data_IF_890118741342
#
_entry.id   IF_890118741342
#
_cell.length_a   1.000
_cell.length_b   1.000
_cell.length_c   1.000
_cell.angle_alpha   90.00
_cell.angle_beta   90.00
_cell.angle_gamma   90.00
#
_symmetry.space_group_name_H-M   'P 1'
#
loop_
_entity.id
_entity.type
_entity.pdbx_description
1 polymer ?
#
# COMPACT_ATOMS: atom_id res chain seq x y z
N UNK A 1 34.81 23.57 -16.00
CA UNK A 1 34.29 23.91 -14.72
C UNK A 1 33.24 23.15 -14.23
N UNK A 2 33.85 22.25 -13.34
CA UNK A 2 32.48 21.71 -12.72
C UNK A 2 32.29 21.98 -11.40
N UNK A 3 30.49 22.66 -11.51
CA UNK A 3 30.06 23.10 -10.78
C UNK A 3 30.12 22.36 -9.03
N UNK A 4 30.49 22.44 -8.36
CA UNK A 4 30.28 21.72 -6.96
C UNK A 4 28.70 21.97 -6.35
N UNK A 5 27.56 21.18 -6.31
CA UNK A 5 26.65 21.09 -5.32
C UNK A 5 26.76 21.07 -4.23
N UNK A 6 26.13 21.69 -2.76
CA UNK A 6 26.73 21.38 -1.71
C UNK A 6 25.90 20.48 -0.91
N UNK A 7 26.57 19.59 -1.01
CA UNK A 7 26.24 18.18 -0.40
C UNK A 7 25.66 18.21 0.94
N UNK A 8 26.27 18.77 1.73
CA UNK A 8 26.33 18.93 3.40
C UNK A 8 25.41 19.39 4.29
N UNK A 9 24.23 20.31 3.54
CA UNK A 9 23.30 21.51 4.34
C UNK A 9 21.56 20.47 4.00
N UNK A 10 21.86 19.93 2.49
CA UNK A 10 20.42 19.24 2.24
C UNK A 10 20.37 17.95 2.73
N UNK A 11 21.33 17.49 2.98
CA UNK A 11 21.28 16.31 4.00
C UNK A 11 21.02 16.60 5.36
N UNK A 12 21.65 17.26 6.41
CA UNK A 12 21.26 17.52 7.54
C UNK A 12 19.79 18.00 7.76
N UNK A 13 19.04 18.89 6.67
CA UNK A 13 17.95 19.19 6.89
C UNK A 13 17.01 17.95 6.30
N UNK A 14 17.39 17.36 5.96
CA UNK A 14 16.68 15.88 4.94
C UNK A 14 16.53 14.80 6.37
N UNK A 15 17.11 14.86 7.04
CA UNK A 15 17.60 13.65 7.94
C UNK A 15 16.74 14.30 9.16
N UNK A 16 16.42 16.06 9.51
CA UNK A 16 15.27 16.20 10.16
C UNK A 16 14.37 16.32 10.00
N UNK A 17 13.65 16.10 8.48
CA UNK A 17 12.42 16.34 7.98
C UNK A 17 12.01 14.30 7.99
N UNK A 18 12.64 13.78 7.83
CA UNK A 18 12.69 12.32 7.81
C UNK A 18 12.66 11.85 9.40
N UNK A 19 13.50 11.87 10.07
CA UNK A 19 13.01 12.04 11.76
C UNK A 19 11.90 12.87 12.20
N UNK A 20 11.01 13.71 11.84
CA UNK A 20 9.86 14.32 12.03
C UNK A 20 8.69 13.37 11.60
N UNK A 21 9.26 12.60 10.22
CA UNK A 21 7.99 12.02 9.44
C UNK A 21 7.78 10.58 10.49
N UNK A 22 8.61 10.11 10.57
CA UNK A 22 8.70 9.06 11.65
C UNK A 22 8.46 9.70 13.15
N UNK A 23 8.67 10.61 13.52
CA UNK A 23 8.39 10.81 14.75
C UNK A 23 6.88 11.28 14.99
N UNK A 24 6.12 12.27 13.90
CA UNK A 24 4.91 12.09 13.47
C UNK A 24 4.19 11.05 13.24
N UNK A 25 4.46 10.11 12.58
CA UNK A 25 3.83 8.65 12.06
C UNK A 25 3.49 7.56 13.04
N UNK A 26 4.84 8.23 14.11
CA UNK A 26 4.60 7.26 15.19
C UNK A 26 4.73 7.27 16.33
N UNK A 27 4.45 8.66 16.88
CA UNK A 27 4.29 8.95 17.93
C UNK A 27 2.70 9.32 18.77
N UNK A 28 2.51 8.99 19.77
CA UNK A 28 1.37 9.59 20.73
C UNK A 28 1.14 11.42 20.78
N UNK A 29 0.30 11.44 20.10
CA UNK A 29 -0.53 12.71 20.06
C UNK A 29 -0.34 13.67 21.33
N UNK A 30 0.38 14.77 21.57
CA UNK A 30 -0.12 15.41 22.91
C UNK A 30 -1.74 16.02 23.04
N UNK A 31 -1.83 15.94 24.70
CA UNK A 31 -3.23 15.64 25.18
C UNK A 31 -4.05 17.23 24.54
N UNK A 32 -4.90 16.97 24.16
CA UNK A 32 -6.14 18.44 24.00
C UNK A 32 -7.51 18.20 24.24
N UNK A 33 -7.99 19.42 24.90
CA UNK A 33 -8.90 19.63 25.82
C UNK A 33 -10.17 18.70 25.96
N UNK A 34 -10.75 17.76 26.78
CA UNK A 34 -12.26 17.30 26.68
C UNK A 34 -13.32 17.92 26.17
N UNK A 35 -13.57 18.89 26.41
CA UNK A 35 -15.18 19.68 26.97
C UNK A 35 -15.50 19.41 25.52
N UNK A 36 -15.37 20.22 24.94
CA UNK A 36 -15.74 20.40 23.34
C UNK A 36 -16.60 19.13 22.92
N UNK A 37 -16.00 17.97 23.01
CA UNK A 37 -15.60 16.78 21.94
C UNK A 37 -16.52 16.35 22.23
N UNK A 38 -17.51 16.05 23.57
CA UNK A 38 -18.66 15.29 24.08
C UNK A 38 -19.96 15.79 23.69
N UNK A 39 -19.57 16.98 23.84
CA UNK A 39 -20.69 17.63 23.55
C UNK A 39 -21.29 17.72 21.62
N UNK A 40 -19.84 17.70 20.58
CA UNK A 40 -20.50 17.43 19.27
C UNK A 40 -21.00 15.94 19.21
N UNK A 41 -20.45 15.00 20.03
CA UNK A 41 -20.64 13.83 19.67
C UNK A 41 -22.00 13.65 20.23
N UNK A 42 -22.64 13.78 21.44
CA UNK A 42 -23.93 13.53 21.87
C UNK A 42 -25.11 14.60 20.87
N UNK A 43 -24.86 15.62 19.66
CA UNK A 43 -25.49 16.18 19.25
C UNK A 43 -26.20 15.17 17.50
N UNK A 44 -25.13 13.92 17.24
CA UNK A 44 -24.94 13.09 16.45
C UNK A 44 -26.05 12.09 16.26
N UNK A 45 -26.64 11.89 15.77
CA UNK A 45 -27.99 10.71 15.80
C UNK A 45 -27.08 9.19 16.25
N UNK A 46 -28.44 8.63 16.97
CA UNK A 46 -27.46 6.94 17.47
C UNK A 46 -27.67 6.18 16.09
N UNK A 47 -26.39 5.14 16.90
CA UNK A 47 -26.54 4.44 15.09
C UNK A 47 -25.98 3.31 16.20
N UNK A 48 -26.49 2.09 15.51
CA UNK A 48 -25.67 0.59 15.79
C UNK A 48 -24.08 0.63 15.79
N UNK A 49 -23.54 -0.14 16.44
CA UNK A 49 -21.88 -0.39 16.18
C UNK A 49 -22.11 -0.98 15.38
N UNK A 50 -22.01 -1.55 14.68
CA UNK A 50 -21.67 -2.36 13.56
C UNK A 50 -20.49 -2.33 12.35
N UNK A 51 -20.42 -3.33 11.90
CA UNK A 51 -19.61 -3.52 10.45
C UNK A 51 -20.22 -2.34 9.64
N UNK A 52 -19.39 -1.35 8.82
CA UNK A 52 -19.55 -0.35 7.69
C UNK A 52 -18.96 -0.43 6.58
N UNK A 53 -19.70 -0.58 5.51
CA UNK A 53 -18.67 -0.84 4.13
C UNK A 53 -17.51 0.06 4.06
N UNK A 54 -16.50 -0.36 3.88
CA UNK A 54 -15.18 0.80 3.91
C UNK A 54 -15.57 1.82 2.78
N UNK A 55 -15.06 3.45 3.06
CA UNK A 55 -15.09 4.30 1.86
C UNK A 55 -13.56 3.72 1.49
N UNK A 56 -13.39 4.09 -0.05
CA UNK A 56 -12.62 3.98 -1.01
C UNK A 56 -12.06 4.96 -1.87
N UNK A 57 -10.44 5.06 -1.50
CA UNK A 57 -10.11 5.76 -2.54
C UNK A 57 -9.63 5.78 -3.62
N UNK A 58 -9.34 6.92 -4.60
CA UNK A 58 -9.32 6.80 -5.75
C UNK A 58 -7.70 6.78 -6.08
N UNK A 59 -7.54 6.46 -7.24
CA UNK A 59 -5.87 6.47 -7.42
C UNK A 59 -6.12 7.33 -8.25
N UNK A 60 -4.77 7.95 -8.55
CA UNK A 60 -4.05 9.42 -8.49
C UNK A 60 -3.12 9.55 -9.15
N UNK A 61 -2.19 9.99 -10.04
CA UNK A 61 -0.76 10.52 -10.47
C UNK A 61 -0.18 11.52 -9.76
N UNK A 62 -0.88 12.71 -9.56
CA UNK A 62 -0.38 13.59 -8.69
C UNK A 62 -2.03 13.90 -7.72
N UNK A 63 -0.99 14.21 -6.51
CA UNK A 63 -2.17 14.85 -5.33
C UNK A 63 -2.47 16.13 -5.20
N UNK A 64 -3.62 16.34 -4.95
CA UNK A 64 -3.87 18.25 -5.47
C UNK A 64 -2.95 19.02 -3.96
N UNK A 65 -3.07 20.42 -4.36
CA UNK A 65 -2.04 21.11 -3.36
C UNK A 65 -2.72 22.73 -3.16
N UNK A 66 -3.78 22.64 -3.27
CA UNK A 66 -4.45 23.52 -2.94
C UNK A 66 -4.87 23.50 -1.84
N UNK A 67 -4.63 23.44 -1.06
CA UNK A 67 -4.42 23.41 0.82
C UNK A 67 -5.98 23.12 1.47
N UNK A 68 -6.99 22.53 0.68
CA UNK A 68 -7.92 21.61 0.99
C UNK A 68 -8.11 20.10 1.52
N UNK A 69 -6.36 19.34 1.82
CA UNK A 69 -6.40 18.01 1.62
C UNK A 69 -5.64 18.04 2.96
N UNK A 70 -6.32 16.93 3.74
CA UNK A 70 -5.10 16.30 4.83
C UNK A 70 -4.10 14.97 4.11
N UNK A 71 -2.98 14.75 4.13
CA UNK A 71 -1.87 13.71 4.15
C UNK A 71 -1.90 12.77 4.71
N UNK A 72 -1.74 11.64 4.68
CA UNK A 72 -1.40 10.61 5.75
C UNK A 72 -0.53 9.77 4.78
N UNK A 73 0.27 8.47 5.71
CA UNK A 73 0.59 7.56 5.03
C UNK A 73 -0.42 6.27 4.69
N UNK A 74 -0.06 6.19 2.96
CA UNK A 74 -0.43 4.77 2.67
C UNK A 74 -0.12 3.68 3.19
N UNK A 75 -0.27 3.67 4.24
CA UNK A 75 0.00 1.75 4.51
C UNK A 75 -0.27 0.83 4.27
N UNK A 76 0.76 -0.44 3.83
CA UNK A 76 0.53 -1.37 3.32
C UNK A 76 0.18 -2.79 4.18
N UNK A 77 -1.11 -3.37 4.34
CA UNK A 77 -1.33 -4.35 5.46
C UNK A 77 -2.92 -4.76 4.80
N UNK A 78 -3.63 -4.99 5.99
CA UNK A 78 -4.85 -5.75 6.10
C UNK A 78 -5.92 -4.47 6.49
N UNK A 79 -6.58 -3.56 5.50
CA UNK A 79 -7.40 -2.88 6.08
C UNK A 79 -8.75 -3.74 7.06
N UNK A 80 -8.82 -3.16 7.99
CA UNK A 80 -10.32 -3.25 8.69
C UNK A 80 -11.00 -2.29 9.74
N UNK A 81 -12.20 -2.70 9.91
CA UNK A 81 -12.96 -1.99 10.42
C UNK A 81 -13.11 -2.69 11.77
N UNK A 82 -12.61 -1.82 12.88
CA UNK A 82 -12.35 -2.30 14.69
C UNK A 82 -13.65 -1.74 14.99
N UNK A 83 -14.74 -3.01 15.58
CA UNK A 83 -16.02 -2.37 16.09
C UNK A 83 -15.47 -2.69 17.75
N UNK A 84 -16.44 -2.26 18.43
CA UNK A 84 -16.61 -2.84 20.33
C UNK A 84 -18.14 -2.05 20.49
N UNK A 85 -18.50 -3.20 20.95
CA UNK A 85 -19.91 -3.06 21.41
C UNK A 85 -19.90 -3.38 22.83
N UNK A 86 -19.91 -3.04 24.21
CA UNK A 86 -19.87 -3.07 25.54
C UNK A 86 -18.53 -4.01 25.36
N UNK A 87 -18.67 -5.54 26.23
CA UNK A 87 -17.73 -6.50 25.85
C UNK A 87 -17.38 -7.49 24.44
N UNK A 88 -17.68 -6.94 24.13
CA UNK A 88 -18.16 -7.73 21.73
C UNK A 88 -17.18 -6.57 21.36
N UNK A 89 -15.66 -7.07 20.58
CA UNK A 89 -14.76 -6.57 19.99
C UNK A 89 -14.47 -7.77 18.71
N UNK A 90 -15.10 -6.94 17.56
CA UNK A 90 -14.38 -7.66 16.25
C UNK A 90 -13.46 -6.51 15.57
N UNK A 91 -12.95 -7.65 14.46
CA UNK A 91 -12.13 -6.82 13.60
C UNK A 91 -12.91 -7.58 12.45
N UNK A 92 -13.03 -6.77 11.45
CA UNK A 92 -13.80 -7.56 10.10
C UNK A 92 -12.92 -6.58 8.77
N UNK A 93 -12.56 -7.41 7.91
CA UNK A 93 -11.89 -6.97 6.86
C UNK A 93 -12.68 -6.32 5.97
N UNK A 94 -12.02 -5.35 5.07
CA UNK A 94 -12.53 -5.32 3.68
C UNK A 94 -13.24 -5.65 3.33
N UNK A 95 -12.97 -7.21 2.71
CA UNK A 95 -13.90 -7.80 2.22
C UNK A 95 -15.30 -8.98 3.18
N UNK A 96 -15.60 -7.92 4.13
CA UNK A 96 -16.15 -8.66 5.33
C UNK A 96 -15.70 -9.79 5.86
N UNK A 97 -14.58 -10.37 5.96
CA UNK A 97 -13.89 -11.55 6.63
C UNK A 97 -13.50 -10.99 7.91
N UNK A 98 -13.73 -12.32 8.90
CA UNK A 98 -13.79 -12.18 10.42
C UNK A 98 -12.40 -12.54 10.62
N UNK A 99 -11.35 -11.17 11.18
CA UNK A 99 -9.48 -10.95 11.42
C UNK A 99 -9.51 -11.02 12.88
N UNK A 100 -10.83 -11.82 13.83
CA UNK A 100 -11.00 -11.49 14.73
C UNK A 100 -9.82 -12.37 15.63
N UNK A 101 -9.68 -13.51 15.58
CA UNK A 101 -9.15 -14.62 16.00
C UNK A 101 -7.46 -14.53 15.27
N UNK A 102 -7.28 -13.92 14.12
CA UNK A 102 -6.19 -13.50 13.79
C UNK A 102 -5.35 -12.46 14.11
N UNK A 103 -5.81 -11.24 15.02
CA UNK A 103 -4.88 -10.40 15.55
C UNK A 103 -5.41 -10.40 17.21
N UNK A 104 -5.35 -11.37 18.07
CA UNK A 104 -5.72 -11.36 19.71
C UNK A 104 -4.58 -10.02 20.02
N UNK A 105 -3.73 -9.65 19.71
CA UNK A 105 -3.31 -8.80 20.56
C UNK A 105 -3.57 -6.87 20.46
N UNK A 106 -4.09 -7.05 19.35
CA UNK A 106 -4.57 -6.20 18.46
C UNK A 106 -6.18 -5.74 19.19
N UNK A 107 -6.83 -7.11 19.27
CA UNK A 107 -7.94 -7.06 20.08
C UNK A 107 -8.21 -6.71 21.09
N UNK A 108 -7.37 -7.31 22.10
CA UNK A 108 -6.72 -6.65 23.40
C UNK A 108 -6.90 -5.93 23.66
N UNK A 109 -5.85 -5.15 22.49
CA UNK A 109 -5.75 -3.24 22.87
C UNK A 109 -7.13 -2.68 22.64
N UNK A 110 -7.44 -3.02 21.34
CA UNK A 110 -9.23 -2.87 21.61
C UNK A 110 -10.04 -2.50 22.70
N UNK A 111 -10.41 -4.16 23.14
CA UNK A 111 -11.32 -3.81 24.68
C UNK A 111 -10.36 -2.90 25.49
N UNK A 112 -9.18 -2.34 25.84
CA UNK A 112 -8.33 -1.63 26.86
C UNK A 112 -8.87 0.34 26.70
N UNK A 113 -9.36 0.34 25.57
CA UNK A 113 -9.60 1.39 25.28
C UNK A 113 -10.83 2.26 25.80
N UNK A 114 -10.99 3.27 26.43
CA UNK A 114 -11.88 3.85 27.39
C UNK A 114 -13.01 3.69 27.01
N UNK A 115 -13.89 4.17 25.54
CA UNK A 115 -14.97 3.98 25.30
C UNK A 115 -15.36 2.90 25.34
N UNK A 116 -16.40 2.66 25.13
CA UNK A 116 -17.11 1.03 25.35
C UNK A 116 -18.17 0.84 24.03
N UNK A 117 -18.17 1.74 23.37
CA UNK A 117 -18.57 1.96 22.00
C UNK A 117 -18.14 2.62 21.03
N UNK A 118 -17.72 1.84 19.96
CA UNK A 118 -17.13 2.76 18.40
C UNK A 118 -17.10 1.82 17.45
N UNK A 119 -16.80 2.94 16.19
CA UNK A 119 -16.17 1.95 15.09
C UNK A 119 -15.11 2.73 14.21
N UNK A 120 -14.20 2.35 14.17
CA UNK A 120 -13.04 2.58 13.77
C UNK A 120 -12.31 2.03 12.55
N UNK A 121 -12.18 2.72 11.47
CA UNK A 121 -11.46 2.64 10.32
C UNK A 121 -10.30 2.44 10.69
N UNK A 122 -9.34 1.42 10.07
CA UNK A 122 -7.71 1.14 10.34
C UNK A 122 -7.12 0.17 9.08
N UNK A 123 -6.00 0.20 9.38
CA UNK A 123 -5.22 -0.48 8.65
C UNK A 123 -4.24 -1.63 9.65
N UNK A 124 -4.58 -2.89 9.78
CA UNK A 124 -3.27 -3.51 10.38
C UNK A 124 -2.14 -3.94 9.31
N UNK A 125 -0.95 -3.62 10.28
CA UNK A 125 0.22 -4.01 9.91
C UNK A 125 1.04 -4.25 10.53
N UNK A 126 2.18 -4.72 10.21
CA UNK A 126 3.32 -5.54 10.73
C UNK A 126 4.35 -4.45 10.28
N UNK A 127 5.68 -4.16 11.46
CA UNK A 127 6.75 -3.34 11.40
C UNK A 127 8.01 -4.18 11.02
N UNK A 128 9.11 -3.74 10.37
CA UNK A 128 10.08 -4.05 9.52
C UNK A 128 11.00 -3.45 11.17
N UNK A 129 12.19 -4.24 11.13
CA UNK A 129 13.27 -3.99 12.30
C UNK A 129 13.72 -2.27 12.26
N UNK A 130 13.13 -1.53 10.66
CA UNK A 130 13.47 -0.05 10.89
C UNK A 130 12.09 0.21 11.46
N UNK A 131 10.88 -0.25 11.61
CA UNK A 131 9.61 0.32 12.43
C UNK A 131 8.92 0.88 10.76
N UNK A 132 9.42 0.26 10.10
CA UNK A 132 8.71 0.73 8.36
C UNK A 132 7.41 -0.33 8.16
N UNK A 133 6.19 -0.12 8.34
CA UNK A 133 4.87 -0.90 7.77
C UNK A 133 5.65 -1.80 6.73
N UNK A 134 5.34 -3.40 6.96
CA UNK A 134 5.48 -4.47 5.70
C UNK A 134 4.48 -5.48 5.58
N UNK A 135 3.92 -5.42 4.77
CA UNK A 135 3.03 -6.73 3.93
C UNK A 135 3.57 -7.55 4.09
N UNK A 136 4.68 -8.04 3.60
CA UNK A 136 5.49 -9.06 3.71
C UNK A 136 5.34 -9.92 5.23
N UNK A 137 6.07 -8.94 6.05
CA UNK A 137 6.25 -9.06 7.25
C UNK A 137 4.89 -9.97 8.22
N UNK A 138 3.68 -9.03 7.82
CA UNK A 138 2.56 -9.08 8.09
C UNK A 138 2.18 -10.84 7.57
N UNK A 139 2.13 -11.16 6.21
CA UNK A 139 2.31 -12.42 5.60
C UNK A 139 2.97 -13.44 6.18
N UNK A 140 4.41 -13.71 6.10
CA UNK A 140 5.19 -14.31 7.50
C UNK A 140 4.51 -14.61 8.55
N UNK A 141 4.55 -13.69 9.44
CA UNK A 141 3.90 -14.19 10.94
C UNK A 141 2.44 -15.27 10.61
N UNK A 142 1.37 -14.68 9.41
CA UNK A 142 0.67 -15.18 9.44
C UNK A 142 0.71 -16.74 9.48
N UNK A 143 1.75 -17.15 8.23
CA UNK A 143 2.08 -18.49 7.97
C UNK A 143 2.73 -19.09 9.24
N UNK A 144 3.65 -19.00 9.87
CA UNK A 144 4.08 -19.33 10.77
C UNK A 144 3.55 -19.20 12.26
N UNK A 145 2.40 -19.14 12.07
CA UNK A 145 0.54 -19.26 12.89
C UNK A 145 1.71 -17.94 14.23
N UNK A 146 2.22 -17.06 14.27
CA UNK A 146 2.49 -15.86 14.91
C UNK A 146 1.85 -15.24 15.46
N UNK A 147 0.64 -15.13 15.99
CA UNK A 147 -0.52 -13.99 16.27
C UNK A 147 -0.18 -12.37 16.69
N UNK A 148 0.93 -12.33 17.35
CA UNK A 148 1.76 -11.40 17.72
C UNK A 148 2.04 -9.81 17.14
N UNK A 149 2.10 -9.94 15.88
CA UNK A 149 2.97 -9.54 15.53
C UNK A 149 2.16 -7.72 14.67
N UNK A 150 1.07 -7.80 14.58
CA UNK A 150 0.26 -6.78 14.16
C UNK A 150 -0.09 -5.60 15.21
N UNK A 151 -0.06 -4.77 13.98
CA UNK A 151 -0.59 -3.03 15.12
C UNK A 151 -2.01 -2.55 14.05
N UNK A 152 -2.95 -2.10 14.79
CA UNK A 152 -3.73 -1.54 14.15
C UNK A 152 -3.69 0.02 14.22
N UNK A 153 -3.82 0.76 13.04
CA UNK A 153 -3.30 2.20 12.76
C UNK A 153 -5.16 2.73 12.32
N UNK A 154 -5.28 3.53 12.93
CA UNK A 154 -6.67 3.60 13.11
C UNK A 154 -6.62 5.33 12.10
N UNK A 155 -7.26 5.32 11.40
CA UNK A 155 -7.05 6.75 10.54
C UNK A 155 -8.70 7.55 10.17
N UNK A 156 -9.81 6.70 10.80
CA UNK A 156 -11.22 7.17 10.76
C UNK A 156 -11.89 6.92 11.82
N UNK A 157 -12.73 7.51 12.27
CA UNK A 157 -14.05 7.21 13.42
C UNK A 157 -15.14 7.45 13.06
N UNK A 158 -16.10 6.11 12.91
CA UNK A 158 -17.59 6.65 12.43
C UNK A 158 -18.14 6.61 12.87
N UNK A 159 -18.36 5.86 14.69
CA UNK A 159 -19.37 5.40 15.35
C UNK A 159 -18.69 5.73 16.90
N UNK A 160 -18.93 7.04 17.58
CA UNK A 160 -18.56 7.08 19.19
C UNK A 160 -19.86 6.79 19.62
N UNK A 161 -19.78 6.38 21.27
CA UNK A 161 -20.65 5.98 22.32
C UNK A 161 -22.09 5.98 21.88
N UNK A 162 -22.42 4.83 20.53
CA UNK A 162 -23.76 4.52 19.76
C UNK A 162 -23.94 5.89 19.06
N UNK A 163 -23.40 6.44 18.13
CA UNK A 163 -23.31 7.68 18.06
C UNK A 163 -22.75 7.91 16.11
N UNK A 164 -23.37 7.92 15.16
CA UNK A 164 -22.98 7.99 13.80
C UNK A 164 -22.28 9.20 13.61
N UNK A 165 -21.07 8.89 13.21
CA UNK A 165 -20.07 10.26 13.01
C UNK A 165 -19.72 10.63 11.53
N UNK A 166 -20.64 9.89 10.51
CA UNK A 166 -20.17 9.83 9.33
C UNK A 166 -20.28 10.80 8.82
N UNK A 167 -21.23 11.92 8.96
CA UNK A 167 -21.57 13.12 8.25
C UNK A 167 -20.81 14.07 8.96
N UNK A 168 -19.77 13.86 9.49
CA UNK A 168 -19.17 15.34 10.60
C UNK A 168 -18.06 15.08 9.43
N UNK A 169 -17.40 16.63 9.19
CA UNK A 169 -16.15 16.47 8.84
C UNK A 169 -15.13 15.90 9.19
N UNK A 170 -14.09 15.53 8.17
CA UNK A 170 -12.83 14.39 8.63
C UNK A 170 -12.38 15.26 9.90
N UNK A 171 -11.72 16.64 9.67
CA UNK A 171 -11.06 17.03 10.94
C UNK A 171 -11.89 17.17 12.23
N UNK A 172 -12.85 16.97 12.86
CA UNK A 172 -13.61 16.54 13.57
C UNK A 172 -13.76 15.24 14.49
N UNK A 173 -13.79 14.28 12.92
CA UNK A 173 -13.56 13.30 13.33
C UNK A 173 -12.31 12.58 13.61
N UNK A 174 -10.84 12.93 13.09
CA UNK A 174 -10.06 13.25 13.58
C UNK A 174 -9.63 13.71 14.88
N UNK A 175 -10.10 14.69 15.65
CA UNK A 175 -10.17 15.26 16.57
C UNK A 175 -10.54 13.65 17.65
N UNK A 176 -11.87 13.54 17.10
CA UNK A 176 -12.06 12.23 18.23
C UNK A 176 -11.69 11.31 18.36
N UNK A 177 -10.68 10.79 17.21
CA UNK A 177 -10.17 9.43 16.70
C UNK A 177 -9.04 9.48 17.89
N UNK A 178 -8.22 10.92 17.45
CA UNK A 178 -7.12 11.63 18.45
C UNK A 178 -7.36 11.21 19.90
N UNK A 179 -8.65 12.05 20.44
CA UNK A 179 -9.04 11.48 21.79
C UNK A 179 -9.27 10.20 22.32
N UNK A 180 -10.29 9.79 21.32
CA UNK A 180 -10.54 8.32 21.72
C UNK A 180 -9.16 7.16 21.56
N UNK A 181 -8.21 7.28 21.44
CA UNK A 181 -6.66 6.44 21.29
C UNK A 181 -6.09 7.41 22.19
N UNK A 182 -6.34 7.99 23.26
CA UNK A 182 -5.73 8.93 24.18
C UNK A 182 -4.92 7.76 25.02
N UNK A 183 -3.94 7.40 25.38
CA UNK A 183 -3.41 6.37 26.17
C UNK A 183 -3.70 5.34 25.93
N UNK A 184 -4.19 4.86 24.47
CA UNK A 184 -3.92 3.52 23.78
C UNK A 184 -2.87 2.70 24.09
N UNK A 185 -3.06 1.45 24.15
CA UNK A 185 -1.96 0.00 24.22
C UNK A 185 -1.45 0.06 22.75
N UNK A 186 0.00 -0.13 23.03
CA UNK A 186 0.97 0.23 21.91
C UNK A 186 0.55 -0.37 20.46
N UNK A 187 -0.47 -1.50 20.63
CA UNK A 187 -1.00 -2.09 19.37
C UNK A 187 -1.82 -1.14 18.67
N UNK A 188 -2.10 -0.26 19.14
CA UNK A 188 -3.18 0.74 18.83
C UNK A 188 -2.66 2.19 18.31
N UNK A 189 -2.83 2.44 17.16
CA UNK A 189 -1.54 4.01 16.63
C UNK A 189 -2.96 4.67 15.89
N UNK A 190 -2.40 5.61 15.90
CA UNK A 190 -2.99 6.79 15.07
C UNK A 190 -2.52 7.05 13.79
N UNK A 191 -2.82 7.59 12.59
CA UNK A 191 -2.57 7.58 11.35
C UNK A 191 -2.88 9.19 11.37
N UNK A 192 -1.93 9.56 12.20
CA UNK A 192 -2.13 11.40 11.70
C UNK A 192 -1.68 11.76 10.59
N UNK A 193 -2.26 13.19 10.25
CA UNK A 193 -1.91 14.08 9.48
C UNK A 193 -0.27 14.40 9.27
N UNK A 194 -0.05 13.66 7.89
CA UNK A 194 1.23 14.80 7.71
C UNK A 194 1.27 16.45 6.94
N UNK A 195 2.31 16.84 7.92
CA UNK A 195 2.71 18.55 7.79
C UNK A 195 3.70 18.35 6.55
N UNK A 196 3.41 19.79 5.64
CA UNK A 196 4.08 19.77 4.74
C UNK A 196 3.23 19.97 2.89
N UNK A 197 4.11 20.37 1.81
CA UNK A 197 3.29 20.19 0.80
C UNK A 197 3.64 18.82 0.01
N UNK A 198 3.16 18.54 -0.62
CA UNK A 198 2.52 17.28 -1.03
C UNK A 198 3.74 16.76 -2.04
N UNK A 199 5.06 17.45 -2.72
CA UNK A 199 5.51 17.50 -3.58
C UNK A 199 7.26 16.49 -2.14
N UNK A 200 7.08 17.46 -1.65
CA UNK A 200 7.99 17.05 -0.13
C UNK A 200 7.33 15.67 0.38
N UNK A 201 6.44 15.77 0.93
CA UNK A 201 5.83 14.43 1.34
C UNK A 201 6.37 12.98 0.56
N UNK A 202 5.54 13.40 -0.92
CA UNK A 202 6.22 12.32 -1.39
C UNK A 202 7.42 11.79 -1.59
N UNK A 203 8.65 12.86 -1.93
CA UNK A 203 10.21 12.57 -1.66
C UNK A 203 10.48 11.88 -0.72
N UNK A 204 9.95 12.05 0.25
CA UNK A 204 10.40 11.85 2.25
C UNK A 204 9.57 10.03 1.82
N UNK A 205 8.73 9.84 1.38
CA UNK A 205 7.72 8.80 1.61
C UNK A 205 8.88 7.22 0.40
N UNK A 206 8.94 8.30 -0.97
CA UNK A 206 9.99 7.71 -1.27
C UNK A 206 10.69 7.33 -1.15
N UNK A 207 11.78 8.35 -0.89
CA UNK A 207 13.21 7.70 -0.06
C UNK A 207 13.21 6.62 1.07
N UNK A 208 11.99 6.57 1.95
CA UNK A 208 11.75 5.51 3.00
C UNK A 208 11.61 4.47 2.40
N UNK A 209 11.26 4.60 1.32
CA UNK A 209 10.81 3.12 0.64
C UNK A 209 9.26 2.50 0.83
N UNK A 210 8.25 3.84 1.80
CA UNK A 210 6.59 3.29 1.97
C UNK A 210 6.34 3.63 0.70
N UNK A 211 4.78 2.87 1.04
CA UNK A 211 4.06 2.61 -0.43
C UNK A 211 3.32 3.69 -0.96
N UNK A 212 3.20 5.00 -0.02
CA UNK A 212 2.67 5.90 -0.68
C UNK A 212 1.62 7.22 -0.10
N UNK A 213 1.24 8.04 -0.50
CA UNK A 213 0.20 9.02 0.27
C UNK A 213 -1.50 9.05 0.20
N UNK A 214 -2.27 9.12 0.97
CA UNK A 214 -3.46 9.28 1.05
C UNK A 214 -3.96 10.71 1.10
N UNK A 215 -4.78 11.17 0.40
CA UNK A 215 -5.26 12.90 0.64
C UNK A 215 -6.64 12.28 0.98
N UNK A 216 -6.84 13.26 1.97
CA UNK A 216 -8.47 13.31 1.78
C UNK A 216 -8.81 14.62 2.34
N UNK A 217 -9.71 14.78 1.13
CA UNK A 217 -10.44 15.95 1.41
C UNK A 217 -10.69 16.95 2.95
N UNK A 218 -10.53 17.79 3.02
CA UNK A 218 -11.27 18.97 4.67
C UNK A 218 -12.51 18.69 4.50
N UNK A 219 -13.16 19.13 5.23
CA UNK A 219 -14.47 18.92 5.58
C UNK A 219 -15.48 18.04 4.75
N UNK A 220 -15.12 17.13 4.75
CA UNK A 220 -15.81 15.89 3.58
C UNK A 220 -16.21 14.97 4.53
N UNK A 221 -17.73 14.33 4.35
CA UNK A 221 -17.80 13.05 5.13
C UNK A 221 -17.61 11.66 4.69
N UNK A 222 -17.52 10.94 5.72
CA UNK A 222 -17.12 9.49 5.07
C UNK A 222 -18.86 8.68 4.70
N UNK A 223 -18.30 8.23 3.33
CA UNK A 223 -18.98 7.81 2.32
C UNK A 223 -19.09 6.21 2.21
N UNK A 224 -19.34 5.61 2.66
CA UNK A 224 -19.61 4.12 3.09
C UNK A 224 -19.75 3.27 2.21
N UNK A 225 -18.46 2.20 1.59
CA UNK A 225 -18.78 1.59 0.21
C UNK A 225 -18.68 2.42 -1.16
N UNK A 226 -18.64 4.19 -0.97
CA UNK A 226 -18.09 4.74 -2.10
C UNK A 226 -16.72 4.80 -2.54
N UNK A 227 -16.87 5.89 -3.68
CA UNK A 227 -14.96 5.70 -4.08
C UNK A 227 -15.48 7.39 -5.10
N UNK A 228 -15.98 8.39 -4.64
CA UNK A 228 -16.72 9.59 -4.58
C UNK A 228 -14.94 10.58 -4.69
N UNK A 229 -13.68 10.55 -4.79
CA UNK A 229 -13.21 10.93 -5.07
C UNK A 229 -12.61 12.18 -4.23
N UNK A 230 -13.34 12.22 -2.80
CA UNK A 230 -12.64 12.66 -1.64
C UNK A 230 -11.53 12.46 -0.53
N UNK A 231 -11.53 11.12 -0.83
CA UNK A 231 -10.13 10.28 -0.57
C UNK A 231 -9.17 9.87 -1.63
N UNK A 232 -8.36 10.38 -2.03
CA UNK A 232 -6.99 9.90 -2.86
C UNK A 232 -6.21 9.50 -2.54
N UNK A 233 -5.58 8.15 -3.11
CA UNK A 233 -4.21 7.26 -2.95
C UNK A 233 -3.10 7.46 -4.51
N UNK A 234 -2.53 8.43 -3.79
CA UNK A 234 -1.05 8.26 -4.52
C UNK A 234 0.03 7.10 -3.87
N UNK A 235 0.56 6.16 -5.22
CA UNK A 235 1.09 5.42 -5.02
C UNK A 235 2.64 5.77 -4.69
N UNK A 236 3.85 5.73 -4.51
CA UNK A 236 4.82 5.64 -4.64
C UNK A 236 5.51 4.31 -4.76
N UNK A 237 6.39 4.22 -5.60
CA UNK A 237 6.90 2.96 -6.02
C UNK A 237 8.24 3.44 -7.01
N UNK A 238 9.13 2.45 -6.51
CA UNK A 238 10.15 2.43 -7.35
C UNK A 238 10.39 2.35 -8.63
N UNK A 239 10.90 2.97 -9.68
CA UNK A 239 11.16 2.56 -10.78
C UNK A 239 11.99 1.78 -11.52
N UNK A 240 12.00 1.28 -12.11
CA UNK A 240 13.72 0.46 -12.93
C UNK A 240 13.86 -0.07 -14.04
N UNK A 241 14.67 -0.02 -14.92
CA UNK A 241 14.43 -1.27 -16.19
C UNK A 241 14.76 -2.43 -16.22
N UNK A 242 13.66 -3.84 -16.76
CA UNK A 242 14.09 -4.28 -16.53
C UNK A 242 14.07 -4.91 -18.48
N UNK A 243 14.48 -6.35 -18.06
CA UNK A 243 14.69 -7.13 -19.47
C UNK A 243 13.50 -7.95 -19.77
N UNK A 244 12.75 -7.87 -21.20
CA UNK A 244 11.62 -8.35 -21.94
C UNK A 244 12.30 -10.17 -21.69
N UNK A 245 11.67 -11.38 -21.57
CA UNK A 245 12.56 -12.36 -21.21
C UNK A 245 11.24 -13.37 -21.90
N UNK A 246 9.77 -13.14 -22.02
CA UNK A 246 8.56 -13.43 -22.48
C UNK A 246 7.49 -13.03 -22.11
N UNK A 247 6.46 -13.48 -22.32
CA UNK A 247 4.90 -12.76 -21.50
C UNK A 247 3.91 -14.18 -21.95
N UNK A 248 3.14 -14.35 -21.36
CA UNK A 248 1.88 -14.65 -20.91
C UNK A 248 0.75 -14.26 -21.62
N UNK A 249 0.00 -15.01 -22.86
CA UNK A 249 -1.04 -14.60 -23.52
C UNK A 249 -2.28 -14.41 -22.68
N UNK A 250 -3.39 -13.98 -23.39
CA UNK A 250 -4.44 -13.46 -22.34
C UNK A 250 -5.41 -14.65 -22.49
N UNK A 251 -5.91 -15.50 -21.21
CA UNK A 251 -6.01 -16.22 -21.06
C UNK A 251 -7.72 -16.80 -21.65
N UNK A 252 -8.56 -15.92 -22.18
CA UNK A 252 -9.91 -15.74 -23.06
C UNK A 252 -9.57 -15.99 -24.03
N UNK A 253 -8.76 -15.18 -24.60
CA UNK A 253 -8.71 -15.18 -26.09
C UNK A 253 -7.16 -15.76 -26.67
N UNK A 254 -6.64 -15.83 -25.60
CA UNK A 254 -5.20 -16.46 -26.27
C UNK A 254 -4.35 -15.20 -27.15
N UNK A 255 -4.70 -14.09 -27.21
CA UNK A 255 -4.40 -13.12 -28.14
C UNK A 255 -4.31 -12.10 -27.04
N UNK A 256 -2.94 -11.08 -27.93
CA UNK A 256 -2.74 -10.03 -26.57
C UNK A 256 -1.98 -10.57 -25.49
N UNK A 257 -1.96 -9.78 -24.62
CA UNK A 257 -0.09 -9.67 -23.73
C UNK A 257 -1.09 -9.89 -22.24
N UNK A 258 -1.44 -10.93 -21.76
CA UNK A 258 -1.90 -10.97 -19.84
C UNK A 258 -0.83 -10.72 -19.13
N UNK A 259 0.74 -10.80 -19.67
CA UNK A 259 1.46 -10.40 -18.51
C UNK A 259 2.73 -10.81 -19.11
N UNK A 260 3.47 -9.45 -19.30
CA UNK A 260 5.06 -9.54 -19.26
C UNK A 260 6.02 -10.49 -18.43
N UNK A 261 6.69 -11.19 -18.85
CA UNK A 261 7.96 -11.63 -18.00
C UNK A 261 9.15 -11.28 -17.86
N UNK A 262 9.49 -10.53 -16.79
CA UNK A 262 10.93 -9.54 -16.74
C UNK A 262 11.53 -9.89 -16.12
N UNK A 263 12.97 -9.70 -16.10
CA UNK A 263 14.33 -10.00 -15.14
C UNK A 263 15.41 -8.83 -15.50
N UNK A 264 16.51 -9.31 -14.81
CA UNK A 264 17.80 -8.52 -14.39
C UNK A 264 18.74 -9.41 -14.49
N UNK A 265 19.70 -8.64 -15.85
CA UNK A 265 21.32 -9.69 -15.34
C UNK A 265 21.76 -9.55 -14.21
N UNK A 266 22.47 -10.51 -13.36
CA UNK A 266 23.17 -10.74 -12.80
C UNK A 266 24.32 -10.21 -12.50
N UNK A 267 25.77 -10.69 -11.83
CA UNK A 267 26.81 -10.62 -11.70
C UNK A 267 27.74 -11.32 -12.61
N UNK A 268 26.95 -12.77 -12.93
CA UNK A 268 27.26 -13.65 -13.83
C UNK A 268 26.91 -13.63 -15.25
N UNK A 269 25.88 -12.36 -15.79
CA UNK A 269 25.33 -12.32 -16.71
C UNK A 269 24.52 -13.26 -17.01
N UNK A 270 23.59 -14.05 -16.02
CA UNK A 270 22.69 -15.09 -15.86
C UNK A 270 21.48 -13.94 -15.69
N UNK A 271 20.33 -14.06 -17.03
CA UNK A 271 19.18 -13.84 -16.17
C UNK A 271 17.97 -13.93 -15.31
N UNK A 272 17.90 -12.89 -14.48
CA UNK A 272 17.03 -13.80 -13.42
C UNK A 272 15.86 -13.18 -13.58
N UNK A 273 14.93 -14.37 -13.51
CA UNK A 273 13.52 -13.55 -12.98
C UNK A 273 13.56 -12.97 -12.02
N UNK A 274 12.79 -11.39 -12.12
CA UNK A 274 12.43 -10.88 -11.65
C UNK A 274 10.20 -10.13 -11.32
N UNK A 275 9.47 -10.81 -11.89
CA UNK A 275 8.15 -10.75 -11.73
C UNK A 275 7.44 -11.12 -13.08
N UNK A 276 6.29 -10.95 -12.98
CA UNK A 276 5.31 -10.62 -13.58
C UNK A 276 4.62 -10.05 -13.88
N UNK A 277 4.24 -8.10 -14.81
CA UNK A 277 3.67 -7.06 -14.91
C UNK A 277 2.66 -7.99 -16.04
N UNK A 278 1.31 -7.74 -15.31
CA UNK A 278 -0.04 -7.79 -16.02
C UNK A 278 -0.82 -6.31 -16.30
N UNK A 279 -0.20 -5.05 -15.86
CA UNK A 279 -1.12 -3.93 -16.07
C UNK A 279 -0.18 -2.83 -16.50
N UNK A 280 -0.73 -1.49 -16.59
CA UNK A 280 -0.49 -0.92 -16.97
C UNK A 280 0.16 -0.21 -18.73
N UNK A 281 -0.81 -1.28 -19.27
CA UNK A 281 -0.95 -1.67 -21.03
C UNK A 281 -1.80 -0.43 -21.36
N UNK A 282 -1.31 0.10 -22.37
CA UNK A 282 -2.71 0.66 -23.39
C UNK A 282 -2.87 -0.05 -24.25
N UNK A 283 -4.05 0.13 -25.59
CA UNK A 283 -4.05 -0.91 -26.56
C UNK A 283 -2.70 -0.84 -27.80
N UNK A 284 -2.49 0.87 -27.25
CA UNK A 284 -1.49 1.30 -28.60
C UNK A 284 -0.08 0.46 -27.93
N UNK A 285 0.03 0.37 -26.88
CA UNK A 285 1.31 -0.79 -26.59
C UNK A 285 1.64 -1.70 -26.49
N UNK A 286 0.28 -2.00 -26.33
CA UNK A 286 0.51 -3.49 -26.80
C UNK A 286 0.38 -4.14 -27.96
N UNK A 287 -0.11 -3.50 -28.89
CA UNK A 287 0.04 -3.16 -30.25
C UNK A 287 1.26 -3.62 -30.62
N UNK A 288 2.33 -2.72 -30.53
CA UNK A 288 3.37 -2.35 -30.46
C UNK A 288 4.35 -3.61 -30.18
N UNK A 289 4.23 -3.64 -28.85
CA UNK A 289 5.20 -4.59 -27.73
C UNK A 289 4.89 -6.11 -28.72
N UNK A 290 3.30 -6.37 -29.31
CA UNK A 290 3.20 -7.80 -30.05
C UNK A 290 4.20 -7.64 -31.72
N UNK A 291 4.07 -6.23 -32.20
CA UNK A 291 4.67 -6.34 -33.42
C UNK A 291 6.15 -6.64 -32.82
N UNK A 292 6.97 -5.79 -31.77
CA UNK A 292 8.32 -6.06 -31.71
C UNK A 292 8.80 -7.36 -31.21
N UNK A 293 8.20 -8.54 -30.84
CA UNK A 293 7.54 -9.78 -30.46
C UNK A 293 8.12 -10.86 -31.39
N UNK A 294 7.78 -10.57 -32.62
CA UNK A 294 7.29 -11.57 -34.04
C UNK A 294 9.23 -11.90 -34.09
N UNK A 295 9.98 -11.31 -34.11
CA UNK A 295 11.38 -11.78 -34.51
C UNK A 295 12.41 -11.96 -33.30
N UNK A 296 11.63 -12.03 -32.58
CA UNK A 296 12.30 -12.37 -30.69
C UNK A 296 12.02 -13.87 -30.35
N UNK A 297 11.01 -14.83 -31.11
CA UNK A 297 10.36 -15.55 -30.16
C UNK A 297 11.85 -16.95 -30.04
N UNK A 298 11.17 -17.46 -29.31
CA UNK A 298 12.40 -18.39 -29.00
C UNK A 298 11.53 -19.57 -28.31
N UNK A 299 12.42 -20.89 -28.61
CA UNK A 299 11.88 -22.19 -28.19
C UNK A 299 11.67 -22.15 -26.54
N UNK A 300 13.46 -21.61 -26.16
CA UNK A 300 13.74 -22.20 -24.50
C UNK A 300 13.71 -20.53 -23.85
N UNK A 301 12.67 -20.54 -22.64
CA UNK A 301 13.33 -20.23 -21.35
C UNK A 301 14.27 -18.94 -21.35
N UNK A 302 14.61 -17.67 -21.06
CA UNK A 302 15.98 -17.07 -21.01
C UNK A 302 16.23 -16.95 -19.69
N UNK A 303 15.85 -17.11 -18.77
CA UNK A 303 15.46 -17.00 -17.20
C UNK A 303 15.90 -18.91 -16.87
N UNK A 304 17.48 -18.25 -15.88
CA UNK A 304 17.99 -19.66 -15.24
C UNK A 304 17.09 -20.23 -14.44
N UNK A 305 16.48 -19.31 -13.75
CA UNK A 305 15.10 -20.42 -12.86
C UNK A 305 14.08 -19.47 -12.91
N UNK A 306 12.81 -20.66 -12.70
CA UNK A 306 11.10 -19.75 -12.52
C UNK A 306 10.91 -20.42 -11.39
N UNK A 307 10.41 -19.70 -10.39
CA UNK A 307 9.71 -20.14 -9.62
C UNK A 307 8.59 -21.17 -9.69
N UNK A 308 8.16 -22.42 -9.09
CA UNK A 308 7.24 -23.12 -9.47
C UNK A 308 6.08 -23.20 -8.25
N UNK A 309 4.85 -23.43 -8.96
CA UNK A 309 3.84 -23.45 -7.66
C UNK A 309 2.49 -24.86 -8.12
N UNK A 310 2.89 -25.13 -6.67
CA UNK A 310 1.63 -26.19 -7.24
C UNK A 310 0.17 -25.86 -7.72
N UNK A 311 -0.32 -24.76 -7.45
CA UNK A 311 -1.61 -24.20 -7.78
C UNK A 311 -1.23 -22.49 -7.96
N UNK A 312 -2.24 -22.15 -9.04
CA UNK A 312 -2.29 -21.13 -9.63
C UNK A 312 -2.46 -19.99 -8.50
N UNK A 313 -1.89 -18.99 -8.02
CA UNK A 313 -2.54 -18.13 -6.87
C UNK A 313 -2.00 -16.65 -7.48
N UNK A 314 -3.22 -15.30 -7.21
CA UNK A 314 -2.58 -14.44 -7.70
C UNK A 314 -1.93 -13.30 -6.74
N UNK A 315 -1.44 -14.18 -5.91
CA UNK A 315 -0.71 -13.89 -4.55
C UNK A 315 1.11 -14.53 -4.52
N UNK A 316 1.41 -15.98 -5.00
CA UNK A 316 2.77 -16.06 -5.43
C UNK A 316 3.16 -15.89 -6.76
N UNK A 317 4.53 -15.71 -6.96
CA UNK A 317 5.48 -15.61 -8.15
C UNK A 317 5.51 -16.74 -9.03
N UNK A 318 4.98 -17.74 -8.09
CA UNK A 318 5.36 -18.97 -9.09
C UNK A 318 4.20 -19.44 -10.51
N UNK A 319 4.85 -20.13 -10.70
CA UNK A 319 4.43 -20.95 -12.35
C UNK A 319 3.63 -22.32 -11.93
N UNK A 320 2.41 -22.24 -12.64
CA UNK A 320 1.92 -23.72 -12.70
C UNK A 320 2.83 -24.15 -14.02
N UNK A 321 2.79 -25.36 -14.69
CA UNK A 321 2.92 -26.17 -15.49
C UNK A 321 2.08 -25.99 -16.52
N UNK A 322 0.76 -25.45 -16.74
CA UNK A 322 0.08 -25.31 -17.70
C UNK A 322 0.22 -23.51 -17.94
N UNK A 323 0.75 -22.72 -17.03
CA UNK A 323 1.28 -21.22 -17.38
C UNK A 323 2.32 -21.55 -17.88
N UNK A 324 3.49 -22.33 -17.41
CA UNK A 324 4.94 -22.65 -18.54
C UNK A 324 4.76 -22.42 -20.08
N UNK A 325 3.49 -24.19 -20.24
CA UNK A 325 3.16 -24.08 -21.67
C UNK A 325 2.92 -23.29 -22.12
N UNK A 326 2.31 -22.31 -21.42
CA UNK A 326 1.61 -21.29 -22.34
C UNK A 326 2.55 -19.98 -22.52
N UNK A 327 3.44 -19.67 -21.63
CA UNK A 327 4.65 -18.73 -22.43
C UNK A 327 5.00 -18.76 -23.19
N UNK A 328 5.19 -17.59 -23.82
CA UNK A 328 5.90 -17.21 -25.45
C UNK A 328 7.41 -16.40 -24.35
N UNK A 329 8.24 -17.17 -24.78
CA UNK A 329 9.35 -16.42 -24.86
C UNK A 329 9.97 -16.05 -25.66
N UNK A 330 11.09 -14.88 -25.51
CA UNK A 330 11.69 -13.94 -25.98
C UNK A 330 13.00 -14.14 -26.22
N UNK A 331 13.73 -13.53 -27.10
CA UNK A 331 14.93 -13.29 -27.10
C UNK A 331 15.39 -11.87 -26.04
N UNK A 332 15.99 -11.77 -25.28
CA UNK A 332 16.12 -11.02 -24.12
C UNK A 332 16.59 -9.74 -24.60
N UNK A 333 16.25 -9.14 -25.99
CA UNK A 333 16.77 -7.31 -26.50
C UNK A 333 16.26 -6.74 -26.34
N UNK A 334 14.64 -6.59 -25.68
CA UNK A 334 14.11 -5.21 -24.76
C UNK A 334 14.09 -5.03 -23.98
N UNK A 335 14.08 -4.02 -23.26
CA UNK A 335 13.76 -3.60 -22.38
C UNK A 335 12.44 -2.66 -21.75
N UNK A 336 11.90 -3.00 -20.46
CA UNK A 336 10.91 -1.94 -20.12
C UNK A 336 11.03 -1.42 -19.00
N UNK A 337 10.33 -0.39 -18.98
CA UNK A 337 9.96 0.34 -17.33
C UNK A 337 9.09 -0.15 -16.52
N UNK A 338 9.34 -0.91 -16.07
CA UNK A 338 8.80 -0.95 -14.19
C UNK A 338 8.37 -0.56 -13.25
N UNK A 339 7.11 0.43 -12.74
CA UNK A 339 7.28 1.02 -11.46
C UNK A 339 6.79 -0.61 -10.39
N UNK A 340 6.94 -0.48 -9.38
CA UNK A 340 6.82 -1.57 -7.78
C UNK A 340 6.35 -0.97 -7.27
N UNK A 341 6.41 -1.44 -6.24
CA UNK A 341 6.14 -0.88 -4.17
C UNK A 341 7.41 -1.67 -3.89
N UNK A 342 8.01 -2.11 -4.21
CA UNK A 342 9.15 -3.21 -3.67
C UNK A 342 9.84 -4.53 -3.99
N UNK A 343 10.90 -4.87 -3.61
CA UNK A 343 11.45 -6.02 -3.87
C UNK A 343 11.13 -7.13 -2.68
N UNK A 344 10.57 -8.06 -2.93
CA UNK A 344 10.60 -9.30 -2.03
C UNK A 344 11.88 -9.99 -1.29
N UNK A 345 11.69 -10.30 -0.11
CA UNK A 345 12.81 -11.07 0.35
C UNK A 345 13.20 -12.53 -0.70
N UNK A 346 12.14 -12.98 -1.46
CA UNK A 346 13.06 -14.14 -2.76
C UNK A 346 13.42 -12.76 -3.99
N UNK A 347 13.62 -11.60 -4.14
CA UNK A 347 13.87 -10.61 -5.27
C UNK A 347 12.75 -10.94 -6.13
N UNK A 348 12.10 -10.72 -5.84
CA UNK A 348 10.75 -10.39 -6.79
C UNK A 348 10.28 -9.13 -6.69
N UNK A 349 9.51 -8.80 -7.93
CA UNK A 349 8.41 -7.28 -8.04
C UNK A 349 7.48 -7.22 -6.90
N UNK A 350 7.10 -6.37 -6.62
CA UNK A 350 5.68 -6.28 -5.68
C UNK A 350 4.62 -5.53 -6.19
N UNK A 351 3.68 -5.81 -6.61
CA UNK A 351 2.78 -4.89 -7.92
C UNK A 351 3.69 -4.02 -8.85
N UNK A 352 3.90 -4.91 -9.84
CA UNK A 352 4.29 -4.10 -10.81
C UNK A 352 3.79 -3.77 -12.24
N UNK A 353 3.79 -2.21 -12.38
CA UNK A 353 3.11 -1.96 -13.52
C UNK A 353 3.83 -1.40 -14.77
N UNK A 354 3.66 -1.69 -15.78
CA UNK A 354 4.23 -1.54 -16.48
C UNK A 354 4.34 0.15 -17.21
N UNK A 355 5.38 0.79 -17.47
CA UNK A 355 5.18 2.45 -17.88
C UNK A 355 5.86 2.58 -19.13
N UNK A 356 6.38 1.77 -19.71
CA UNK A 356 6.91 2.21 -21.14
C UNK A 356 7.73 0.95 -21.58
N UNK A 357 8.04 1.02 -22.98
CA UNK A 357 9.55 0.30 -23.04
C UNK A 357 10.30 0.48 -24.24
N UNK A 358 11.53 0.30 -24.84
CA UNK A 358 12.83 0.89 -25.28
C UNK A 358 12.82 -0.34 -26.37
N UNK A 359 13.30 0.12 -27.47
CA UNK A 359 14.33 -0.95 -28.07
C UNK A 359 15.30 -0.26 -28.20
N UNK A 360 16.97 -1.00 -27.75
CA UNK A 360 17.80 -0.77 -27.77
C UNK A 360 18.28 -1.78 -26.60
N UNK A 361 19.79 -2.09 -26.50
CA UNK A 361 20.02 -2.89 -25.60
C UNK A 361 20.04 -2.78 -24.16
N UNK A 362 20.01 -3.39 -23.36
CA UNK A 362 20.18 -3.25 -21.84
C UNK A 362 21.47 -3.01 -21.45
N UNK A 363 21.14 -2.13 -20.83
CA UNK A 363 22.58 -1.16 -20.20
C UNK A 363 23.81 -2.32 -19.20
N UNK A 364 24.58 -3.15 -19.92
CA UNK A 364 25.06 -3.45 -19.10
C UNK A 364 25.51 -2.58 -17.93
N UNK A 365 25.61 -3.54 -16.70
CA UNK A 365 26.06 -2.33 -15.79
C UNK A 365 27.74 -1.89 -15.90
N UNK A 366 27.98 -0.85 -16.47
CA UNK A 366 29.55 -0.50 -16.21
C UNK A 366 29.89 -0.80 -14.70
#
# INVERSE_FOLDING_TARGET
MKQCIPQGRALQAWHLEAAKIHAIAFQPLPAQTPLSLNALVKGQPPADVRWVEPMQAKLVRTLPHDGDWLYELKLDGYRAMATRDGNKVSLVSRNANDLTARFPAVVEGLRQLKPKQFVLDGEIVALDEQGRPSFQKLQQAHRRGSADHGYFYAFDLLNLAGRDLTRLPIEQRKELLASALNNAPARLRLSAPLEGEPATLIAVVQAHGLEGLVAKRKRSCYEPGKRSGTWLKYKCGLRESFVIGGYIPIRTTGVGIGALLVGYYDSEKRLQFAGRVGSGFTNKTMKELLSAFEHLRRADKPFCELPIARRASSWTHGFTRNELANCVWLEPKLACEVQFTEWTDEHYLRHPVFKGWRQGSTSEPE
#
